data_IF_474724963645
#
_entry.id   IF_474724963645
#
_cell.length_a   1.000
_cell.length_b   1.000
_cell.length_c   1.000
_cell.angle_alpha   90.00
_cell.angle_beta   90.00
_cell.angle_gamma   90.00
#
_symmetry.space_group_name_H-M   'P 1'
#
loop_
_entity.id
_entity.type
_entity.pdbx_description
1 polymer ?
#
# COMPACT_ATOMS: atom_id res chain seq x y z
N UNK A 1 -17.49 -27.19 8.87
CA UNK A 1 -16.74 -25.61 7.76
C UNK A 1 -16.53 -24.58 8.26
N UNK A 2 -15.07 -24.23 8.83
CA UNK A 2 -14.92 -23.22 9.15
C UNK A 2 -15.34 -22.25 8.98
N UNK A 3 -16.06 -21.26 8.97
CA UNK A 3 -16.09 -19.90 8.59
C UNK A 3 -15.05 -18.95 8.47
N UNK A 4 -14.65 -18.77 7.84
CA UNK A 4 -13.15 -18.08 7.49
C UNK A 4 -13.92 -16.48 7.84
N UNK A 5 -14.02 -16.07 9.06
CA UNK A 5 -14.55 -14.77 9.69
C UNK A 5 -13.52 -14.08 8.47
N UNK A 6 -14.43 -13.18 7.36
CA UNK A 6 -13.37 -12.47 5.91
C UNK A 6 -13.99 -11.25 7.14
N UNK A 7 -12.20 -10.83 7.66
CA UNK A 7 -11.80 -9.91 8.62
C UNK A 7 -11.72 -9.18 7.11
N UNK A 8 -12.80 -8.06 7.02
CA UNK A 8 -12.96 -7.63 5.97
C UNK A 8 -11.25 -6.34 6.04
N UNK A 9 -10.26 -6.12 4.98
CA UNK A 9 -9.05 -5.59 4.92
C UNK A 9 -9.21 -3.95 5.42
N UNK A 10 -8.86 -3.04 5.65
CA UNK A 10 -9.04 -1.80 5.72
C UNK A 10 -9.57 -1.06 4.21
N UNK A 11 -8.84 -1.64 3.24
CA UNK A 11 -8.28 -1.35 1.63
C UNK A 11 -9.62 -1.94 1.09
N UNK A 12 -10.26 -3.66 1.54
CA UNK A 12 -11.91 -3.68 0.49
C UNK A 12 -12.93 -3.02 1.04
N UNK A 13 -13.14 -2.24 1.32
CA UNK A 13 -13.87 -0.84 1.50
C UNK A 13 -14.06 0.01 0.15
N UNK A 14 -13.13 0.06 -0.41
CA UNK A 14 -12.46 1.24 -1.96
C UNK A 14 -12.35 0.05 -2.87
N UNK A 15 -13.12 -0.53 -4.15
CA UNK A 15 -12.94 -1.52 -5.20
C UNK A 15 -11.76 -1.11 -6.03
N UNK A 16 -11.11 0.25 -5.83
CA UNK A 16 -9.92 0.44 -6.36
C UNK A 16 -8.53 0.46 -5.50
N UNK A 17 -8.84 0.82 -4.52
CA UNK A 17 -7.77 0.28 -3.25
C UNK A 17 -7.66 -1.24 -3.40
N UNK A 18 -8.39 -1.96 -3.09
CA UNK A 18 -9.38 -3.53 -3.35
C UNK A 18 -7.75 -4.11 -4.24
N UNK A 19 -8.49 -3.71 -5.78
CA UNK A 19 -7.73 -4.33 -7.01
C UNK A 19 -6.53 -3.85 -7.04
N UNK A 20 -5.72 -2.14 -6.91
CA UNK A 20 -4.57 -2.05 -6.78
C UNK A 20 -3.78 -3.10 -5.89
N UNK A 21 -3.94 -3.08 -4.53
CA UNK A 21 -3.74 -4.22 -3.16
C UNK A 21 -3.50 -5.66 -3.99
N UNK A 22 -4.62 -6.10 -4.34
CA UNK A 22 -4.82 -7.58 -4.96
C UNK A 22 -4.09 -7.46 -5.96
N UNK A 23 -4.00 -6.73 -7.18
CA UNK A 23 -2.89 -6.79 -8.05
C UNK A 23 -0.88 -6.76 -7.72
N UNK A 24 -0.97 -5.68 -6.74
CA UNK A 24 0.22 -5.29 -6.55
C UNK A 24 0.50 -6.73 -5.32
N UNK A 25 -0.32 -7.84 -4.88
CA UNK A 25 0.44 -8.57 -4.03
C UNK A 25 0.27 -10.16 -4.77
N UNK A 26 -0.34 -10.08 -6.45
CA UNK A 26 0.20 -11.00 -7.38
C UNK A 26 1.29 -10.90 -8.29
N UNK A 27 1.81 -9.38 -8.13
CA UNK A 27 2.93 -8.99 -8.74
C UNK A 27 4.01 -9.75 -8.29
N UNK A 28 5.11 -9.74 -9.39
CA UNK A 28 6.33 -10.47 -9.13
C UNK A 28 7.44 -9.55 -8.20
N UNK A 29 8.24 -10.30 -7.37
CA UNK A 29 9.13 -9.32 -6.47
C UNK A 29 9.77 -7.87 -6.73
N UNK A 30 10.38 -8.08 -7.97
CA UNK A 30 10.49 -6.89 -8.83
C UNK A 30 9.78 -5.49 -9.19
N UNK A 31 8.18 -6.01 -9.05
CA UNK A 31 7.59 -5.39 -9.38
C UNK A 31 6.96 -4.31 -8.29
N UNK A 32 6.97 -5.67 -6.99
CA UNK A 32 6.78 -5.05 -5.58
C UNK A 32 7.72 -4.03 -5.45
N UNK A 33 9.33 -4.83 -5.28
CA UNK A 33 9.93 -3.03 -5.24
C UNK A 33 10.46 -1.56 -5.67
N UNK A 34 9.00 -1.98 -6.83
CA UNK A 34 9.53 -0.77 -7.84
C UNK A 34 7.93 0.06 -7.10
N UNK A 35 6.90 -0.73 -6.87
CA UNK A 35 5.57 -0.32 -6.08
C UNK A 35 5.91 -0.19 -5.08
N UNK A 36 6.86 -0.28 -3.90
CA UNK A 36 6.98 0.22 -2.61
C UNK A 36 7.80 1.80 -2.76
N UNK A 37 8.38 1.61 -3.92
CA UNK A 37 8.93 3.11 -3.51
C UNK A 37 8.58 4.60 -4.59
N UNK A 38 7.48 3.45 -5.50
CA UNK A 38 6.48 4.42 -6.07
C UNK A 38 5.10 5.02 -5.11
N UNK A 39 4.79 3.90 -4.03
CA UNK A 39 3.91 4.25 -3.11
C UNK A 39 4.54 5.37 -1.83
N UNK A 40 5.77 5.21 -2.07
CA UNK A 40 6.90 6.24 -1.16
C UNK A 40 6.30 7.39 -1.59
N UNK A 41 6.89 7.47 -3.15
CA UNK A 41 6.95 9.09 -3.49
C UNK A 41 5.63 9.51 -3.99
N UNK A 42 4.91 8.75 -3.91
CA UNK A 42 3.18 9.73 -3.88
C UNK A 42 2.76 10.33 -2.83
N UNK A 43 3.74 9.92 -1.77
CA UNK A 43 3.39 10.80 -0.54
C UNK A 43 4.22 12.40 -0.43
N UNK A 44 5.34 12.19 -1.09
CA UNK A 44 6.25 13.88 -1.25
C UNK A 44 5.23 14.61 -1.72
N UNK A 45 4.35 14.17 -3.18
CA UNK A 45 3.36 14.82 -4.07
C UNK A 45 2.32 15.73 -2.99
N UNK A 46 2.23 14.70 -2.10
CA UNK A 46 0.79 14.72 -1.34
C UNK A 46 0.92 15.35 0.04
N UNK A 47 1.65 14.98 0.56
CA UNK A 47 1.77 15.18 1.58
C UNK A 47 2.61 15.86 2.55
N UNK A 48 3.07 17.25 2.83
CA UNK A 48 4.36 18.02 3.98
C UNK A 48 4.59 17.58 5.19
N UNK A 49 3.23 16.92 5.78
CA UNK A 49 2.81 17.11 7.28
C UNK A 49 2.75 15.40 7.35
N UNK A 50 2.96 14.83 6.60
CA UNK A 50 2.39 12.98 7.33
C UNK A 50 3.37 12.45 7.59
N UNK A 51 4.97 12.30 6.98
CA UNK A 51 6.18 11.92 6.98
C UNK A 51 6.22 11.55 8.94
N UNK A 52 6.22 12.27 9.29
CA UNK A 52 6.43 12.23 10.95
C UNK A 52 6.30 10.97 11.84
N UNK A 53 5.00 11.12 11.35
CA UNK A 53 3.65 9.76 12.18
C UNK A 53 4.06 8.84 11.95
N UNK A 54 4.50 8.30 10.44
CA UNK A 54 4.47 6.80 10.11
C UNK A 54 6.38 6.20 10.37
N UNK A 55 6.99 6.85 10.87
CA UNK A 55 8.24 6.32 11.59
C UNK A 55 7.90 5.35 12.25
N UNK A 56 7.07 5.75 13.34
CA UNK A 56 6.69 5.59 14.69
C UNK A 56 5.76 4.08 14.39
N UNK A 57 4.75 4.26 13.26
CA UNK A 57 4.41 3.19 12.79
C UNK A 57 4.61 1.79 12.33
N UNK A 58 5.72 2.10 11.54
CA UNK A 58 6.36 0.73 11.05
C UNK A 58 7.35 0.21 11.80
N UNK A 59 7.91 0.70 13.02
CA UNK A 59 8.39 -0.12 13.99
C UNK A 59 7.92 -1.27 15.10
N UNK A 60 6.42 -0.59 15.14
CA UNK A 60 5.32 -1.40 15.68
C UNK A 60 4.36 -2.48 15.01
N UNK A 61 4.86 -2.59 13.70
CA UNK A 61 3.84 -3.60 13.21
C UNK A 61 5.19 -4.45 12.26
N UNK A 62 6.08 -4.17 12.22
CA UNK A 62 7.46 -5.10 11.69
C UNK A 62 7.24 -6.49 12.41
N UNK A 63 6.67 -7.65 11.67
CA UNK A 63 6.94 -9.16 11.94
C UNK A 63 5.33 -9.28 12.72
N UNK A 64 4.57 -8.58 12.90
CA UNK A 64 3.17 -8.82 14.06
C UNK A 64 2.07 -8.90 13.74
N UNK A 65 1.81 -9.25 12.26
CA UNK A 65 0.56 -9.58 11.46
C UNK A 65 0.54 -10.57 10.16
N UNK A 66 -0.77 -10.79 10.08
CA UNK A 66 -1.39 -12.19 9.36
C UNK A 66 -1.03 -11.51 7.64
N UNK A 67 -0.93 -9.98 7.52
CA UNK A 67 -1.33 -9.38 6.15
C UNK A 67 -0.01 -9.96 5.10
N UNK A 68 -0.53 -10.12 3.90
CA UNK A 68 0.45 -10.68 2.89
C UNK A 68 1.98 -9.70 2.81
N UNK A 69 1.90 -8.47 3.30
CA UNK A 69 2.94 -8.05 3.37
C UNK A 69 3.90 -7.29 4.71
N UNK A 70 3.64 -7.95 6.01
CA UNK A 70 4.12 -7.73 7.25
C UNK A 70 5.45 -9.04 6.82
N UNK A 71 5.79 -8.71 6.07
CA UNK A 71 7.02 -9.66 5.91
C UNK A 71 7.94 -8.71 4.98
N UNK A 72 7.89 -7.46 4.55
CA UNK A 72 8.59 -6.78 3.96
C UNK A 72 8.84 -5.06 4.85
N UNK A 73 9.47 -5.14 5.48
CA UNK A 73 9.66 -3.75 6.13
C UNK A 73 9.61 -2.77 5.38
N UNK A 74 9.71 -2.30 4.37
CA UNK A 74 9.76 -1.38 3.19
C UNK A 74 7.92 -0.99 2.72
N UNK A 75 7.55 -2.95 2.19
CA UNK A 75 6.17 -2.70 2.08
C UNK A 75 5.28 -2.34 3.23
N UNK A 76 5.55 -2.51 4.72
CA UNK A 76 4.34 -2.52 5.33
C UNK A 76 4.80 -0.54 5.89
N UNK A 77 5.71 -0.03 5.67
CA UNK A 77 5.81 1.60 5.48
C UNK A 77 5.14 2.01 4.41
N UNK A 78 5.25 1.50 3.52
CA UNK A 78 4.59 1.83 1.87
C UNK A 78 2.89 2.07 1.94
N UNK A 79 2.61 1.11 3.01
CA UNK A 79 1.21 0.23 2.90
C UNK A 79 0.59 1.05 4.30
N UNK A 80 1.51 1.15 5.02
CA UNK A 80 0.54 2.30 6.27
C UNK A 80 0.84 3.52 6.25
N UNK A 81 1.38 4.12 5.18
CA UNK A 81 1.34 5.55 4.69
C UNK A 81 0.17 5.82 3.75
N UNK A 82 -0.19 4.97 3.38
CA UNK A 82 -1.38 4.86 2.09
C UNK A 82 -2.61 4.65 3.13
N UNK A 83 -2.65 3.65 3.60
CA UNK A 83 -3.80 3.73 5.35
C UNK A 83 -4.01 5.00 6.33
N UNK A 84 -2.81 5.80 6.05
CA UNK A 84 -3.40 6.96 6.84
C UNK A 84 -3.20 8.03 6.62
N UNK A 85 -3.39 8.34 4.87
CA UNK A 85 -3.83 8.88 4.21
C UNK A 85 -5.30 9.51 4.72
N UNK A 86 -5.22 10.85 3.63
CA UNK A 86 -7.27 10.62 4.03
C UNK A 86 -7.86 10.20 2.78
N UNK A 87 -9.26 10.09 2.60
CA UNK A 87 -9.72 9.12 1.56
C UNK A 87 -9.50 9.38 0.08
N UNK A 88 -9.41 10.94 -0.08
CA UNK A 88 -9.06 11.23 -1.27
C UNK A 88 -7.99 10.96 -1.52
N UNK A 89 -6.99 11.10 -0.94
CA UNK A 89 -5.57 10.74 -1.37
C UNK A 89 -5.75 9.31 -1.65
N UNK A 90 -5.64 8.44 -0.51
CA UNK A 90 -5.95 6.90 -0.84
C UNK A 90 -6.32 6.52 -2.30
N UNK A 91 -7.68 7.16 -2.38
CA UNK A 91 -7.79 6.34 -4.03
C UNK A 91 -6.87 7.32 -4.94
N UNK A 92 -6.56 8.44 -5.34
CA UNK A 92 -5.76 9.13 -6.14
C UNK A 92 -4.29 8.19 -5.69
N UNK A 93 -3.81 7.97 -5.20
CA UNK A 93 -2.61 6.88 -4.81
C UNK A 93 -2.94 5.96 -5.25
N UNK A 94 -4.05 5.03 -5.39
CA UNK A 94 -4.62 3.67 -5.73
C UNK A 94 -5.16 3.45 -7.02
N UNK A 95 -5.11 4.48 -7.92
CA UNK A 95 -5.37 4.76 -9.10
C UNK A 95 -3.96 5.02 -9.87
N UNK A 96 -2.95 5.47 -9.72
CA UNK A 96 -1.71 5.75 -10.03
C UNK A 96 -1.01 4.65 -9.45
N UNK A 97 -1.27 4.16 -8.56
CA UNK A 97 -0.34 2.63 -8.67
C UNK A 97 -1.35 1.81 -9.38
N UNK A 98 -2.47 1.58 -10.08
CA UNK A 98 -3.01 0.53 -10.29
C UNK A 98 -2.95 0.37 -11.88
N UNK A 99 -2.47 2.34 -12.23
CA UNK A 99 -1.86 2.16 -13.46
C UNK A 99 -0.36 1.89 -13.83
N UNK A 100 0.48 2.37 -12.94
CA UNK A 100 1.84 1.80 -12.58
C UNK A 100 2.12 -0.12 -12.79
N UNK A 101 0.76 -0.70 -12.40
CA UNK A 101 0.91 -2.12 -12.30
C UNK A 101 0.53 -2.19 -13.68
N UNK A 102 -0.66 -1.91 -14.19
CA UNK A 102 -1.09 -2.56 -15.38
C UNK A 102 -0.03 -2.08 -16.42
N UNK A 103 0.50 -0.87 -16.40
CA UNK A 103 1.23 -0.65 -17.44
C UNK A 103 3.01 -1.02 -17.64
N UNK A 104 3.43 -1.70 -15.85
CA UNK A 104 4.30 -1.58 -15.63
C UNK A 104 5.72 -0.68 -15.78
N UNK A 105 5.12 0.33 -15.78
CA UNK A 105 5.75 1.49 -15.74
C UNK A 105 5.61 2.24 -13.91
N UNK A 106 6.80 2.47 -14.24
CA UNK A 106 6.35 3.03 -12.14
C UNK A 106 7.55 4.14 -12.24
N UNK A 107 8.12 5.02 -13.61
CA UNK A 107 8.69 6.14 -13.56
C UNK A 107 7.96 7.37 -13.17
N UNK A 108 6.50 7.13 -13.57
CA UNK A 108 5.62 8.92 -13.69
C UNK A 108 5.23 8.69 -12.29
N UNK A 109 5.62 9.19 -11.12
CA UNK A 109 5.13 8.87 -9.79
C UNK A 109 4.43 10.28 -9.41
#
# INVERSE_FOLDING_TARGET
MEEKENQQRWYDKDPILKEALELLRLSSDNEKAHAKNFILKLQEDVAGEVIERIYEIVTQYEGKGNRWYDSDPVMIKAIEVLRNANPKVQRKAALKLLLALEEKNFEEA
#
